data_IF_542984903577
#
_entry.id   IF_542984903577
#
_cell.length_a   1.000
_cell.length_b   1.000
_cell.length_c   1.000
_cell.angle_alpha   90.00
_cell.angle_beta   90.00
_cell.angle_gamma   90.00
#
_symmetry.space_group_name_H-M   'P 1'
#
loop_
_entity.id
_entity.type
_entity.pdbx_description
1 polymer ?
#
# COMPACT_ATOMS: atom_id res chain seq x y z
N UNK A 1 -22.79 29.81 -1.97
CA UNK A 1 -22.38 28.84 -1.37
C UNK A 1 -22.49 27.40 -2.73
N UNK A 2 -21.36 27.51 -3.21
CA UNK A 2 -20.77 26.37 -3.62
C UNK A 2 -18.73 25.92 -3.45
N UNK A 3 -18.73 25.03 -3.44
CA UNK A 3 -17.30 24.35 -2.69
C UNK A 3 -16.44 24.19 -4.16
N UNK A 4 -15.59 24.95 -4.65
CA UNK A 4 -15.37 25.30 -6.00
C UNK A 4 -14.63 23.87 -6.34
N UNK A 5 -13.80 23.15 -5.01
CA UNK A 5 -12.68 22.37 -5.03
C UNK A 5 -13.53 21.01 -4.57
N UNK A 6 -14.61 20.86 -4.45
CA UNK A 6 -15.21 19.66 -3.44
C UNK A 6 -15.51 18.64 -4.91
N UNK A 7 -14.66 17.50 -4.74
CA UNK A 7 -14.59 16.46 -5.13
C UNK A 7 -15.42 15.09 -4.37
N UNK A 8 -16.57 14.36 -4.97
CA UNK A 8 -17.09 13.39 -4.77
C UNK A 8 -16.52 11.77 -5.02
N UNK A 9 -15.32 11.22 -4.65
CA UNK A 9 -15.20 9.87 -4.89
C UNK A 9 -15.75 8.80 -4.27
N UNK A 10 -16.09 7.75 -5.30
CA UNK A 10 -16.93 6.56 -4.99
C UNK A 10 -16.76 5.35 -5.63
N UNK A 11 -16.36 4.80 -4.60
CA UNK A 11 -15.44 3.60 -4.59
C UNK A 11 -16.92 2.85 -4.38
N UNK A 12 -16.66 0.90 -5.02
CA UNK A 12 -17.36 -0.15 -4.69
C UNK A 12 -16.81 -1.24 -3.73
N UNK A 13 -17.08 -2.19 -3.74
CA UNK A 13 -16.72 -3.33 -2.88
C UNK A 13 -15.52 -4.14 -3.08
N UNK A 14 -14.89 -4.05 -4.66
CA UNK A 14 -13.88 -4.77 -5.18
C UNK A 14 -12.92 -3.46 -5.48
N UNK A 15 -11.63 -4.11 -6.06
CA UNK A 15 -11.01 -2.75 -7.20
C UNK A 15 -11.08 -2.49 -8.10
N UNK A 16 -11.76 -4.05 -8.52
CA UNK A 16 -12.29 -3.59 -10.26
C UNK A 16 -13.75 -2.76 -10.62
N UNK A 17 -14.18 -2.74 -9.14
CA UNK A 17 -14.79 -1.46 -9.28
C UNK A 17 -14.91 -0.16 -9.05
N UNK A 18 -13.77 -0.19 -8.16
CA UNK A 18 -12.80 1.23 -7.96
C UNK A 18 -11.87 1.48 -9.19
N UNK A 19 -12.56 1.73 -10.03
CA UNK A 19 -12.47 2.80 -11.65
C UNK A 19 -11.66 3.92 -11.12
N UNK A 20 -11.77 4.54 -10.52
CA UNK A 20 -10.90 6.09 -10.46
C UNK A 20 -9.93 6.00 -9.97
N UNK A 21 -8.74 5.80 -10.31
CA UNK A 21 -7.14 5.49 -9.81
C UNK A 21 -6.71 6.43 -8.65
N UNK A 22 -8.14 7.91 -8.22
CA UNK A 22 -7.72 8.14 -7.02
C UNK A 22 -8.16 7.79 -5.62
N UNK A 23 -8.94 6.31 -6.23
CA UNK A 23 -9.33 5.56 -5.13
C UNK A 23 -7.86 4.52 -4.46
N UNK A 24 -6.82 4.63 -5.28
CA UNK A 24 -5.88 3.87 -4.79
C UNK A 24 -5.10 4.30 -3.67
N UNK A 25 -4.58 3.53 -2.65
CA UNK A 25 -4.22 3.62 -1.56
C UNK A 25 -2.74 3.18 -1.58
N UNK A 26 -1.83 3.56 -1.91
CA UNK A 26 -0.75 3.21 -2.42
C UNK A 26 0.25 3.56 -0.94
N UNK A 27 1.06 1.78 -0.52
CA UNK A 27 1.56 2.15 0.63
C UNK A 27 3.37 2.37 0.62
N UNK A 28 4.19 2.85 0.77
CA UNK A 28 5.46 2.65 0.82
C UNK A 28 6.33 2.42 1.99
N UNK A 29 7.58 1.94 2.08
CA UNK A 29 8.45 1.84 2.76
C UNK A 29 9.66 2.72 2.55
N UNK A 30 9.99 3.73 3.58
CA UNK A 30 11.08 4.72 3.37
C UNK A 30 12.10 4.73 4.80
N UNK A 31 13.32 3.78 4.52
CA UNK A 31 14.22 3.63 6.00
C UNK A 31 14.69 5.28 6.01
N UNK A 32 14.91 5.56 7.60
CA UNK A 32 15.15 6.99 8.03
C UNK A 32 16.68 7.45 8.08
N UNK A 33 17.02 8.31 7.32
CA UNK A 33 18.06 8.52 6.71
C UNK A 33 19.37 8.47 8.33
N UNK A 34 19.60 7.94 8.53
CA UNK A 34 20.58 7.78 9.63
C UNK A 34 21.95 9.04 10.66
N UNK A 35 22.32 9.42 9.18
CA UNK A 35 23.11 10.99 9.13
C UNK A 35 22.22 11.68 10.46
N UNK A 36 20.62 11.77 10.22
CA UNK A 36 20.12 13.00 10.98
C UNK A 36 19.41 12.37 12.15
N UNK A 37 20.03 11.45 12.55
CA UNK A 37 19.04 11.06 13.92
C UNK A 37 20.19 10.34 14.44
N UNK A 38 20.90 10.05 15.66
CA UNK A 38 21.59 9.25 16.65
C UNK A 38 20.37 8.33 17.15
N UNK A 39 20.70 7.36 17.27
CA UNK A 39 19.79 5.58 17.72
C UNK A 39 18.77 5.36 16.39
N UNK A 40 18.79 5.80 15.26
CA UNK A 40 18.55 4.75 14.05
C UNK A 40 18.92 3.39 13.94
N UNK A 41 18.67 2.32 13.71
CA UNK A 41 19.01 0.82 14.11
C UNK A 41 19.16 0.82 12.18
N UNK A 42 19.84 1.34 10.79
CA UNK A 42 19.54 1.19 9.97
C UNK A 42 19.49 0.04 9.29
N UNK A 43 20.24 -0.80 9.67
CA UNK A 43 20.30 -1.88 9.43
C UNK A 43 19.94 -2.89 9.39
N UNK A 44 18.56 -2.81 10.74
CA UNK A 44 17.29 -3.31 10.52
C UNK A 44 16.46 -2.97 9.92
N UNK A 45 16.40 -1.77 9.69
CA UNK A 45 15.40 -0.85 8.66
C UNK A 45 15.53 -1.03 6.71
N UNK A 46 17.22 -1.37 6.60
CA UNK A 46 17.04 -1.97 5.77
C UNK A 46 16.82 -3.57 5.53
N UNK A 47 16.90 -4.28 6.58
CA UNK A 47 16.27 -5.37 5.98
C UNK A 47 14.57 -5.64 6.11
N UNK A 48 14.38 -4.85 7.01
CA UNK A 48 12.71 -4.72 6.73
C UNK A 48 12.49 -4.29 5.46
N UNK A 49 12.82 -3.13 4.40
CA UNK A 49 12.32 -2.66 3.23
C UNK A 49 12.78 -3.90 2.75
N UNK A 50 13.83 -4.50 2.48
CA UNK A 50 14.01 -6.02 1.81
C UNK A 50 13.20 -7.03 1.80
N UNK A 51 13.08 -7.38 3.06
CA UNK A 51 12.00 -8.30 3.42
C UNK A 51 10.69 -7.89 2.85
N UNK A 52 9.87 -6.90 3.41
CA UNK A 52 8.69 -6.55 3.07
C UNK A 52 8.25 -6.32 1.45
N UNK A 53 9.47 -6.14 0.16
CA UNK A 53 9.23 -5.91 -0.59
C UNK A 53 10.00 -6.91 -1.52
N UNK A 54 10.03 -8.41 -0.92
CA UNK A 54 10.26 -9.80 -1.29
C UNK A 54 9.27 -10.14 -2.48
N UNK A 55 9.51 -11.01 -3.05
CA UNK A 55 8.66 -11.57 -3.71
C UNK A 55 7.88 -12.75 -3.25
N UNK A 56 8.09 -13.31 -2.14
CA UNK A 56 7.67 -13.85 -1.33
C UNK A 56 6.54 -13.19 -0.18
N UNK A 57 6.63 -12.01 0.38
CA UNK A 57 6.40 -11.49 1.50
C UNK A 57 4.97 -10.28 0.84
N UNK A 58 5.79 -10.40 -0.55
CA UNK A 58 4.64 -9.42 -1.45
C UNK A 58 3.59 -10.90 -2.24
N UNK A 59 3.77 -11.96 -2.24
CA UNK A 59 2.50 -12.92 -2.27
C UNK A 59 1.53 -13.29 -0.94
N UNK A 60 2.22 -12.95 0.14
CA UNK A 60 1.64 -13.43 1.56
C UNK A 60 0.64 -12.06 1.69
N UNK A 61 1.17 -10.94 1.14
CA UNK A 61 0.50 -9.79 0.92
C UNK A 61 -1.17 -9.73 0.52
N UNK A 62 -0.55 -9.99 -0.84
CA UNK A 62 -1.71 -10.21 -2.06
C UNK A 62 -2.57 -11.56 -1.80
N UNK A 63 -2.32 -12.70 -0.53
CA UNK A 63 -3.36 -13.18 -0.10
C UNK A 63 -4.17 -13.28 1.00
N UNK A 64 -3.60 -11.76 1.35
CA UNK A 64 -4.43 -11.61 2.90
C UNK A 64 -5.95 -11.39 3.15
N UNK A 65 -6.73 -11.70 4.09
CA UNK A 65 -7.74 -11.65 3.44
C UNK A 65 -8.95 -12.53 3.12
N UNK A 66 -8.00 -13.21 1.97
CA UNK A 66 -9.14 -13.69 0.68
C UNK A 66 -9.82 -14.99 1.78
N UNK A 67 -9.52 -16.20 2.80
CA UNK A 67 -10.55 -16.37 3.54
C UNK A 67 -11.60 -15.60 4.18
N UNK A 68 -11.36 -15.12 5.04
CA UNK A 68 -12.32 -14.04 5.68
C UNK A 68 -13.23 -13.46 5.08
N UNK A 69 -12.66 -12.46 3.94
CA UNK A 69 -13.86 -11.93 2.89
C UNK A 69 -13.73 -12.03 1.42
N UNK A 70 -13.51 -13.28 0.90
CA UNK A 70 -13.68 -13.83 -0.33
C UNK A 70 -13.20 -12.79 -1.41
N UNK A 71 -12.04 -12.16 -0.81
CA UNK A 71 -11.10 -11.42 -1.22
C UNK A 71 -9.61 -10.96 -0.79
N UNK A 72 -8.66 -10.33 -1.77
CA UNK A 72 -7.63 -9.88 -0.89
C UNK A 72 -8.12 -8.29 -0.68
N UNK A 73 -7.53 -7.88 0.54
CA UNK A 73 -7.50 -6.34 1.01
C UNK A 73 -6.10 -6.00 1.02
N UNK A 74 -5.40 -6.54 0.03
CA UNK A 74 -3.86 -5.49 -0.52
C UNK A 74 -3.67 -6.24 -1.60
N UNK A 75 -2.91 -5.39 -2.31
CA UNK A 75 -2.83 -5.70 -4.01
C UNK A 75 -1.50 -5.31 -4.43
N UNK A 76 -0.37 -6.62 -4.00
CA UNK A 76 1.19 -6.21 -4.20
C UNK A 76 1.32 -5.95 -5.77
N UNK A 77 1.92 -4.41 -5.66
CA UNK A 77 1.85 -3.46 -7.27
C UNK A 77 0.91 -3.11 -7.62
N UNK A 78 0.99 -2.10 -7.98
CA UNK A 78 0.25 -1.54 -8.88
C UNK A 78 -0.11 -2.10 -10.21
N UNK A 79 -2.33 -2.33 -9.77
CA UNK A 79 -2.41 -3.46 -11.26
C UNK A 79 -1.55 -2.82 -12.68
N UNK A 80 -1.24 -3.38 -13.21
CA UNK A 80 -0.67 -2.59 -14.73
C UNK A 80 -2.59 -3.15 -14.73
N UNK A 81 -3.02 -2.18 -15.64
CA UNK A 81 -4.18 -2.63 -16.53
C UNK A 81 -4.61 -3.18 -17.78
#
# INVERSE_FOLDING_TARGET
>A
DKLPNLAVLVGGATIDENKDKALLNPYGVIPVNPDKHAGINAALAEQFAAWITSPETQAKIGAYGKDKFGQPLFYAGVPTS
#
